data_IF_073131792314
#
_entry.id   IF_073131792314
#
_cell.length_a   1.000
_cell.length_b   1.000
_cell.length_c   1.000
_cell.angle_alpha   90.00
_cell.angle_beta   90.00
_cell.angle_gamma   90.00
#
_symmetry.space_group_name_H-M   'P 1'
#
loop_
_entity.id
_entity.type
_entity.pdbx_description
1 polymer ?
#
# COMPACT_ATOMS: atom_id res chain seq x y z
N UNK A 1 8.82 -24.77 -11.43
CA UNK A 1 7.96 -23.22 -11.82
C UNK A 1 8.67 -22.39 -12.77
N UNK A 2 7.98 -22.77 -13.87
CA UNK A 2 8.14 -21.59 -14.76
C UNK A 2 8.47 -20.12 -14.61
N UNK A 3 9.63 -19.38 -14.29
CA UNK A 3 9.30 -18.33 -14.38
C UNK A 3 9.13 -17.45 -15.60
N UNK A 4 8.44 -16.49 -15.46
CA UNK A 4 7.69 -15.94 -15.96
C UNK A 4 9.04 -14.87 -16.86
N UNK A 5 9.52 -14.42 -18.30
CA UNK A 5 10.03 -13.90 -18.99
C UNK A 5 9.94 -12.19 -18.94
N UNK A 6 10.96 -11.53 -18.53
CA UNK A 6 10.93 -9.92 -18.60
C UNK A 6 9.80 -9.56 -19.67
N UNK A 7 9.32 -8.33 -19.77
CA UNK A 7 8.62 -8.31 -20.66
C UNK A 7 6.78 -8.50 -21.03
N UNK A 8 6.89 -9.59 -20.64
CA UNK A 8 5.62 -10.23 -20.61
C UNK A 8 4.47 -10.05 -19.87
N UNK A 9 3.33 -8.61 -20.22
CA UNK A 9 2.12 -8.98 -20.24
C UNK A 9 1.90 -9.99 -20.96
N UNK A 10 0.68 -10.97 -20.18
CA UNK A 10 0.21 -11.36 -21.28
C UNK A 10 -0.12 -11.22 -22.17
N UNK A 11 0.14 -12.05 -23.42
CA UNK A 11 -0.02 -11.61 -25.02
C UNK A 11 -1.61 -11.20 -24.79
N UNK A 12 -2.02 -11.88 -23.97
CA UNK A 12 -3.91 -11.56 -23.98
C UNK A 12 -3.91 -10.11 -22.68
N UNK A 13 -3.64 -9.14 -22.94
CA UNK A 13 -3.97 -8.12 -21.76
C UNK A 13 -5.34 -8.60 -22.54
N UNK A 14 -6.34 -8.50 -21.25
CA UNK A 14 -8.04 -8.80 -21.46
C UNK A 14 -7.88 -7.24 -22.57
N UNK A 15 -8.74 -7.12 -23.36
CA UNK A 15 -9.40 -5.95 -24.20
C UNK A 15 -9.54 -5.00 -22.91
N UNK A 16 -10.24 -5.44 -22.00
CA UNK A 16 -11.20 -5.22 -21.01
C UNK A 16 -10.12 -4.39 -19.85
N UNK A 17 -8.81 -3.92 -20.32
CA UNK A 17 -8.05 -3.06 -19.81
C UNK A 17 -7.90 -1.66 -20.41
N UNK A 18 -8.61 -0.61 -19.80
CA UNK A 18 -9.40 1.01 -20.28
C UNK A 18 -7.70 1.35 -21.23
N UNK A 19 -7.22 1.51 -20.19
CA UNK A 19 -5.86 1.77 -20.52
C UNK A 19 -4.96 1.12 -20.69
N UNK A 20 -4.65 0.28 -21.31
CA UNK A 20 -3.81 -1.21 -21.54
C UNK A 20 -2.93 -0.78 -22.33
N UNK A 21 -2.59 0.66 -23.20
CA UNK A 21 -1.59 1.13 -24.05
C UNK A 21 -0.67 2.30 -23.14
N UNK A 22 -1.35 2.90 -22.16
CA UNK A 22 -0.75 3.93 -21.02
C UNK A 22 0.01 2.44 -20.01
N UNK A 23 -0.87 1.54 -20.07
CA UNK A 23 -0.38 0.96 -18.76
C UNK A 23 0.98 0.10 -19.27
N UNK A 24 1.44 -0.13 -20.40
CA UNK A 24 2.65 -0.55 -21.05
C UNK A 24 3.72 0.04 -20.50
N UNK A 25 3.50 1.86 -20.81
CA UNK A 25 4.95 2.39 -20.38
C UNK A 25 5.00 2.48 -18.84
N UNK A 26 3.82 2.36 -18.20
CA UNK A 26 4.25 2.31 -16.36
C UNK A 26 4.45 1.15 -15.86
N UNK A 27 4.00 -0.10 -16.88
CA UNK A 27 5.07 -1.48 -16.49
C UNK A 27 5.74 -1.44 -17.33
N UNK A 28 7.18 -1.09 -16.97
CA UNK A 28 8.41 -1.57 -17.53
C UNK A 28 8.85 -2.12 -16.65
N UNK A 29 9.18 -3.62 -16.83
CA UNK A 29 9.45 -4.54 -16.57
C UNK A 29 10.98 -4.00 -15.72
N UNK A 30 11.33 -3.78 -14.16
CA UNK A 30 12.53 -3.41 -14.28
C UNK A 30 13.81 -4.22 -14.28
N UNK A 31 14.24 -3.91 -15.24
CA UNK A 31 15.71 -4.91 -15.43
C UNK A 31 16.24 -5.73 -14.21
N UNK A 32 15.83 -4.55 -12.71
CA UNK A 32 15.86 -4.95 -10.97
C UNK A 32 14.94 -6.46 -11.53
N UNK A 33 14.98 -7.60 -11.86
CA UNK A 33 15.12 -8.36 -10.62
C UNK A 33 16.33 -8.42 -9.42
N UNK A 34 15.24 -7.86 -8.33
CA UNK A 34 16.59 -7.54 -7.62
C UNK A 34 16.95 -8.78 -6.79
N UNK A 35 18.63 -8.11 -7.17
CA UNK A 35 19.70 -9.33 -6.54
C UNK A 35 19.81 -8.67 -5.44
N UNK A 36 19.33 -9.66 -4.45
CA UNK A 36 19.20 -9.85 -2.70
C UNK A 36 18.17 -8.24 -2.48
N UNK A 37 17.11 -8.77 -2.59
CA UNK A 37 16.06 -7.23 -2.13
C UNK A 37 16.39 -6.92 -0.74
N UNK A 38 16.29 -5.32 -0.64
CA UNK A 38 16.48 -5.15 0.69
C UNK A 38 15.78 -4.08 0.97
N UNK A 39 15.33 -4.86 2.60
CA UNK A 39 13.89 -4.30 3.62
C UNK A 39 14.67 -3.88 4.74
N UNK A 40 13.97 -3.16 5.16
CA UNK A 40 13.99 -2.01 6.39
C UNK A 40 12.75 -2.71 7.22
N UNK A 41 13.27 -2.89 8.30
CA UNK A 41 11.69 -2.81 9.56
C UNK A 41 12.52 -1.67 10.38
N UNK A 42 11.05 -1.19 10.36
CA UNK A 42 10.86 0.05 11.63
C UNK A 42 9.86 -0.31 12.51
N UNK A 43 10.34 -0.62 13.35
CA UNK A 43 9.83 -1.17 15.00
C UNK A 43 9.84 -0.30 15.95
N UNK A 44 9.80 -0.77 17.13
CA UNK A 44 10.01 -0.01 18.42
C UNK A 44 10.80 -0.83 19.23
N UNK A 45 11.60 -0.05 20.23
CA UNK A 45 12.30 -0.60 20.80
C UNK A 45 11.89 -2.53 21.87
N UNK A 46 10.48 -2.00 22.06
CA UNK A 46 10.11 -3.45 22.99
C UNK A 46 9.67 -4.51 22.04
N UNK A 47 9.24 -3.85 20.60
CA UNK A 47 9.28 -5.24 19.49
C UNK A 47 10.60 -5.66 18.78
N UNK A 48 11.84 -5.19 19.09
CA UNK A 48 13.00 -5.29 17.91
C UNK A 48 12.97 -6.61 18.14
N UNK A 49 12.84 -7.14 19.40
CA UNK A 49 13.20 -8.60 19.70
C UNK A 49 12.47 -9.91 18.74
N UNK A 50 11.03 -9.57 18.99
CA UNK A 50 9.79 -10.16 18.79
C UNK A 50 9.96 -10.39 16.83
N UNK A 51 10.91 -9.86 15.93
CA UNK A 51 11.35 -9.46 15.01
C UNK A 51 12.44 -10.74 14.29
N UNK A 52 12.85 -11.28 15.36
CA UNK A 52 14.46 -11.75 14.85
C UNK A 52 14.40 -13.29 14.19
N UNK A 53 13.22 -14.31 14.37
CA UNK A 53 13.25 -15.01 13.55
C UNK A 53 12.77 -14.83 11.98
N UNK A 54 12.11 -14.23 11.68
CA UNK A 54 11.29 -13.56 10.86
C UNK A 54 13.15 -12.86 9.52
N UNK A 55 13.33 -11.88 10.32
CA UNK A 55 14.95 -11.49 9.75
C UNK A 55 15.54 -12.69 9.61
N UNK A 56 16.07 -13.60 10.19
CA UNK A 56 16.85 -14.80 10.04
C UNK A 56 16.39 -15.46 8.48
N UNK A 57 14.88 -15.74 8.27
CA UNK A 57 14.28 -16.24 7.48
C UNK A 57 14.31 -15.01 6.38
N UNK A 58 13.74 -13.95 6.17
CA UNK A 58 13.86 -13.31 5.44
C UNK A 58 15.52 -13.41 4.54
N UNK A 59 16.34 -13.29 5.31
CA UNK A 59 18.15 -13.53 4.81
C UNK A 59 18.21 -14.85 4.39
N UNK A 60 17.75 -15.93 5.07
CA UNK A 60 17.86 -16.94 3.81
C UNK A 60 16.73 -17.25 2.97
N UNK A 61 15.83 -16.50 2.65
CA UNK A 61 15.43 -16.44 1.03
C UNK A 61 15.87 -15.29 0.51
N UNK A 62 17.61 -14.64 0.61
CA UNK A 62 18.19 -13.76 0.04
C UNK A 62 17.63 -12.05 -0.35
N UNK A 63 16.93 -11.84 0.90
CA UNK A 63 17.14 -10.27 1.48
C UNK A 63 18.20 -10.22 2.60
N UNK A 64 18.54 -8.86 2.02
CA UNK A 64 19.02 -8.17 3.15
C UNK A 64 18.29 -7.33 3.82
N UNK A 65 18.08 -7.69 5.25
CA UNK A 65 17.12 -7.09 5.98
C UNK A 65 17.96 -6.35 7.11
N UNK A 66 17.67 -5.08 7.13
CA UNK A 66 17.98 -3.81 8.27
C UNK A 66 16.78 -4.12 9.36
N UNK A 67 17.23 -3.01 10.71
CA UNK A 67 16.09 -3.15 11.91
C UNK A 67 16.92 -1.85 12.64
N UNK A 68 15.44 -1.40 12.75
CA UNK A 68 15.71 0.27 12.96
C UNK A 68 14.59 0.59 14.23
N UNK A 69 14.85 1.44 15.19
CA UNK A 69 13.71 1.25 16.50
C UNK A 69 13.50 2.75 15.92
N UNK A 70 12.09 3.18 16.26
CA UNK A 70 11.76 4.91 16.13
C UNK A 70 12.70 5.45 17.41
N UNK A 71 12.77 4.56 18.30
CA UNK A 71 13.44 5.65 19.53
C UNK A 71 14.93 5.92 18.45
N UNK A 72 16.15 5.47 17.89
CA UNK A 72 16.70 5.43 17.55
C UNK A 72 17.02 6.88 16.07
N UNK A 73 15.94 6.34 15.33
CA UNK A 73 15.45 7.53 14.38
C UNK A 73 14.75 8.75 15.27
N UNK A 74 14.17 8.82 16.17
CA UNK A 74 14.03 9.83 16.74
C UNK A 74 15.28 10.57 17.88
N UNK A 75 16.42 9.76 18.04
CA UNK A 75 17.53 10.41 18.78
C UNK A 75 18.28 10.84 17.23
N UNK A 76 18.21 10.75 16.17
CA UNK A 76 18.87 10.93 14.81
C UNK A 76 18.88 11.80 13.89
N UNK A 77 17.49 11.82 14.01
CA UNK A 77 16.57 12.75 12.77
C UNK A 77 15.70 14.07 13.20
N UNK A 78 15.81 15.21 12.59
CA UNK A 78 15.21 16.00 12.81
C UNK A 78 13.99 15.89 12.02
N UNK A 79 12.99 17.23 12.61
CA UNK A 79 11.46 17.43 11.81
C UNK A 79 10.95 17.79 13.08
N UNK A 80 9.45 18.55 12.53
CA UNK A 80 8.48 19.30 13.49
C UNK A 80 7.76 18.00 14.61
N UNK A 81 7.64 17.19 14.05
CA UNK A 81 6.68 15.55 14.72
C UNK A 81 7.56 14.80 14.42
N UNK A 82 7.07 13.11 14.85
CA UNK A 82 7.47 11.98 14.94
C UNK A 82 7.18 12.04 13.26
N UNK A 83 6.41 11.65 12.19
CA UNK A 83 6.30 11.32 11.16
C UNK A 83 6.86 12.17 10.66
N UNK A 84 7.31 13.37 10.29
CA UNK A 84 8.67 14.39 9.62
C UNK A 84 9.71 13.40 10.15
N UNK A 85 9.95 13.48 11.54
CA UNK A 85 11.48 12.64 11.72
C UNK A 85 12.09 11.31 11.36
N UNK A 86 10.57 10.71 11.17
CA UNK A 86 10.63 9.12 10.50
C UNK A 86 11.00 9.68 8.94
N UNK A 87 10.31 10.41 8.39
CA UNK A 87 10.28 10.63 6.71
C UNK A 87 11.92 10.79 6.88
N UNK A 88 11.58 12.01 7.00
CA UNK A 88 13.47 12.92 6.84
C UNK A 88 14.72 11.77 7.11
N UNK A 89 14.67 10.56 8.15
CA UNK A 89 15.58 9.77 8.08
C UNK A 89 15.56 8.36 7.02
N UNK A 90 14.29 8.44 6.54
CA UNK A 90 14.41 7.20 5.06
C UNK A 90 14.43 7.81 4.33
N UNK A 91 13.89 9.20 4.05
CA UNK A 91 14.62 9.89 2.87
C UNK A 91 16.61 9.67 2.71
N UNK A 92 16.97 10.09 3.74
CA UNK A 92 18.38 9.96 4.15
C UNK A 92 18.96 8.41 3.91
N UNK A 93 18.10 7.10 3.52
CA UNK A 93 18.40 6.09 3.22
C UNK A 93 17.64 5.26 2.14
N UNK A 94 16.89 6.37 1.62
CA UNK A 94 15.94 5.65 0.04
C UNK A 94 16.71 4.84 -0.28
N UNK A 95 17.88 5.17 -1.02
CA UNK A 95 18.94 4.74 -1.76
C UNK A 95 19.37 3.06 -1.04
N UNK A 96 18.84 2.86 -0.12
CA UNK A 96 19.53 1.62 0.80
C UNK A 96 18.89 0.12 0.80
N UNK A 97 17.40 0.79 0.92
CA UNK A 97 16.10 -0.07 1.28
C UNK A 97 14.81 -0.07 0.01
N UNK A 98 14.21 -1.20 -0.41
CA UNK A 98 13.55 -1.22 -1.72
C UNK A 98 11.96 -1.09 -0.87
N UNK A 99 12.43 -1.88 0.40
CA UNK A 99 10.80 -2.45 1.18
C UNK A 99 10.99 -1.89 2.98
N UNK A 100 9.87 -1.41 2.93
CA UNK A 100 9.71 -0.88 4.34
C UNK A 100 8.38 -1.39 5.12
N UNK A 101 8.90 -2.57 6.25
CA UNK A 101 7.99 -2.66 6.99
C UNK A 101 7.98 -2.74 8.27
N UNK A 102 6.80 -1.94 8.59
CA UNK A 102 6.67 -0.38 10.00
C UNK A 102 5.79 -1.86 11.11
N UNK A 103 6.51 -2.22 11.90
CA UNK A 103 6.17 -2.94 12.98
C UNK A 103 5.67 -2.55 14.29
N UNK A 104 4.80 -2.14 14.37
CA UNK A 104 4.33 -1.14 16.36
C UNK A 104 2.31 -0.62 15.66
N UNK A 105 2.28 -0.75 16.86
CA UNK A 105 0.64 0.21 16.79
C UNK A 105 0.89 1.76 15.91
N UNK A 106 -0.20 2.19 15.40
CA UNK A 106 -0.28 3.63 14.86
C UNK A 106 -0.42 4.27 15.79
N UNK A 107 -0.56 4.42 17.34
CA UNK A 107 -0.47 5.07 18.24
C UNK A 107 1.07 5.40 18.83
N UNK A 108 2.20 4.60 18.30
CA UNK A 108 3.36 4.24 18.80
C UNK A 108 4.32 4.68 17.74
N UNK A 109 4.26 4.43 16.63
CA UNK A 109 4.52 4.88 14.69
C UNK A 109 3.44 5.38 13.89
N UNK A 110 3.08 6.59 14.69
CA UNK A 110 2.48 7.07 14.08
C UNK A 110 2.05 7.44 12.22
N UNK A 111 1.05 7.39 11.56
CA UNK A 111 0.51 7.51 10.51
C UNK A 111 0.95 9.33 10.30
N UNK A 112 0.96 9.87 8.68
CA UNK A 112 0.72 10.71 8.89
C UNK A 112 -0.63 10.95 8.66
N UNK A 113 -1.50 12.42 9.13
CA UNK A 113 -2.60 12.78 9.04
C UNK A 113 -2.08 13.92 7.71
N UNK A 114 -2.85 12.90 6.41
CA UNK A 114 -3.45 13.65 5.38
C UNK A 114 -3.91 14.60 5.20
N UNK A 115 -4.32 15.83 4.71
CA UNK A 115 -5.71 16.59 4.04
C UNK A 115 -5.26 17.11 2.69
N UNK A 116 -5.78 16.10 2.27
CA UNK A 116 -6.00 15.64 0.37
C UNK A 116 -6.78 17.10 -0.21
N UNK A 117 -7.49 18.28 0.91
CA UNK A 117 -8.19 19.42 0.20
C UNK A 117 -7.51 20.50 0.93
N UNK A 118 -7.26 21.59 0.26
CA UNK A 118 -6.71 22.66 0.31
C UNK A 118 -7.47 23.29 1.98
N UNK A 119 -6.60 23.61 2.67
CA UNK A 119 -6.73 24.39 4.09
C UNK A 119 -7.31 23.20 4.98
N UNK A 120 -7.38 22.06 4.87
CA UNK A 120 -8.23 21.04 5.27
C UNK A 120 -9.63 20.71 5.02
N UNK A 121 -10.30 21.73 4.41
CA UNK A 121 -11.85 21.92 3.99
C UNK A 121 -12.10 21.03 2.69
N UNK A 122 -12.68 19.51 3.51
CA UNK A 122 -13.31 18.82 2.48
C UNK A 122 -14.57 19.09 2.51
N UNK A 123 -14.81 20.26 2.32
CA UNK A 123 -16.71 20.43 1.86
C UNK A 123 -17.69 20.09 2.41
N UNK A 124 -18.99 19.41 1.56
CA UNK A 124 -19.78 17.94 1.77
C UNK A 124 -19.71 16.79 2.14
N UNK A 125 -18.01 16.57 1.94
CA UNK A 125 -17.03 15.16 2.62
C UNK A 125 -16.14 15.65 3.76
N UNK A 126 -16.79 16.32 4.85
CA UNK A 126 -15.82 16.31 5.95
C UNK A 126 -15.02 15.07 6.45
N UNK A 127 -15.54 13.53 6.44
CA UNK A 127 -14.97 12.67 6.84
C UNK A 127 -14.10 12.34 6.05
N UNK A 128 -13.69 13.17 4.58
CA UNK A 128 -12.27 13.07 3.87
C UNK A 128 -10.83 14.04 4.51
N UNK A 129 -11.35 14.80 5.29
CA UNK A 129 -10.51 16.08 5.87
C UNK A 129 -9.30 15.76 6.49
N UNK A 130 -9.16 14.52 6.89
CA UNK A 130 -8.32 13.91 7.82
C UNK A 130 -7.91 12.44 7.51
N UNK A 131 -6.86 12.47 6.85
CA UNK A 131 -6.87 10.57 6.04
C UNK A 131 -5.79 9.97 6.62
N UNK A 132 -5.53 9.29 7.52
CA UNK A 132 -4.08 8.55 8.46
C UNK A 132 -3.83 7.80 7.00
N UNK A 133 -2.42 7.71 6.73
CA UNK A 133 -1.74 7.07 5.74
C UNK A 133 -0.35 6.86 5.97
N UNK A 134 0.31 5.84 5.39
CA UNK A 134 1.93 5.32 5.63
C UNK A 134 2.37 5.82 4.22
N UNK A 135 1.43 6.27 3.30
CA UNK A 135 2.21 6.46 1.82
C UNK A 135 3.24 7.94 2.06
N UNK A 136 3.45 8.67 2.77
CA UNK A 136 4.00 9.34 3.46
C UNK A 136 5.42 9.07 3.64
N UNK A 137 5.76 7.32 3.99
CA UNK A 137 7.08 6.58 4.42
C UNK A 137 7.43 6.40 3.02
N UNK A 138 6.55 6.17 2.00
CA UNK A 138 7.03 5.83 0.86
C UNK A 138 7.42 6.52 -0.43
N UNK A 139 6.79 7.92 -0.27
CA UNK A 139 7.24 8.88 -1.53
C UNK A 139 8.48 9.82 -0.51
N UNK A 140 9.61 9.86 -0.98
CA UNK A 140 10.40 9.84 -0.53
C UNK A 140 11.70 11.00 -1.35
N UNK A 141 11.10 11.13 -2.59
CA UNK A 141 11.93 11.99 -3.69
C UNK A 141 12.24 13.20 -3.12
N UNK A 142 11.27 13.97 -2.80
CA UNK A 142 11.08 15.36 -2.20
C UNK A 142 11.52 15.91 -0.78
N UNK A 143 12.06 17.10 -0.30
CA UNK A 143 11.63 17.27 1.08
C UNK A 143 9.65 18.05 1.03
N UNK A 144 9.71 18.00 2.40
CA UNK A 144 8.12 18.32 2.87
C UNK A 144 7.96 19.43 1.76
N UNK A 145 8.97 20.97 2.25
CA UNK A 145 8.81 22.24 1.84
C UNK A 145 9.29 22.15 0.30
N UNK A 146 8.93 21.12 -0.71
CA UNK A 146 9.64 20.70 -2.01
C UNK A 146 8.02 20.02 -2.62
N UNK A 147 6.72 19.22 -1.76
CA UNK A 147 6.09 18.42 -1.81
C UNK A 147 4.80 18.09 -0.57
N UNK A 148 4.89 17.63 0.19
CA UNK A 148 3.39 17.18 1.25
C UNK A 148 3.71 18.41 2.04
N UNK A 149 4.23 19.00 1.80
CA UNK A 149 3.84 20.48 2.83
C UNK A 149 4.44 22.21 2.19
N UNK A 150 4.25 22.02 0.81
CA UNK A 150 5.27 23.37 0.22
C UNK A 150 4.76 24.90 0.51
N UNK A 151 3.08 24.72 0.77
CA UNK A 151 3.16 26.10 1.94
C UNK A 151 3.34 26.79 3.16
N UNK A 152 4.08 25.47 3.71
CA UNK A 152 4.52 25.37 5.21
C UNK A 152 3.27 25.29 6.22
N UNK A 153 1.80 24.99 5.86
CA UNK A 153 1.10 24.91 6.92
C UNK A 153 0.87 24.04 8.01
N UNK A 154 -0.11 23.61 8.61
CA UNK A 154 -0.08 21.94 9.34
C UNK A 154 -1.04 21.06 8.69
N UNK A 155 -0.94 21.50 7.41
CA UNK A 155 -2.05 20.29 6.90
C UNK A 155 -1.08 19.82 5.53
N UNK A 156 -0.79 18.22 5.10
CA UNK A 156 0.22 17.79 4.27
C UNK A 156 -0.77 17.11 3.17
N UNK A 157 -0.67 16.99 2.07
CA UNK A 157 -0.57 16.90 1.26
C UNK A 157 -1.59 17.07 0.57
N UNK A 158 -2.04 18.40 0.50
CA UNK A 158 -3.23 19.51 -0.27
C UNK A 158 -3.38 19.48 -1.92
N UNK A 159 -3.39 17.99 -2.16
CA UNK A 159 -3.38 17.68 -3.62
C UNK A 159 -4.66 18.38 -4.83
N UNK A 160 -5.88 18.43 -3.66
CA UNK A 160 -6.70 18.75 -4.10
C UNK A 160 -7.47 19.58 -3.60
N UNK A 161 -8.21 20.96 -4.65
CA UNK A 161 -9.37 22.07 -4.30
C UNK A 161 -10.24 21.25 -3.85
N UNK A 162 -11.30 21.89 -2.54
CA UNK A 162 -12.71 21.85 -2.37
C UNK A 162 -13.98 22.28 -3.76
N UNK A 163 -14.11 21.48 -4.04
CA UNK A 163 -15.02 21.65 -5.21
C UNK A 163 -14.14 21.02 -6.30
N UNK A 164 -13.34 20.65 -6.43
CA UNK A 164 -13.10 19.96 -7.60
C UNK A 164 -12.37 20.79 -8.70
N UNK A 165 -11.97 22.10 -8.58
CA UNK A 165 -10.95 23.16 -9.10
C UNK A 165 -9.39 22.60 -8.75
N UNK A 166 -8.50 23.08 -9.90
CA UNK A 166 -7.41 22.48 -9.84
C UNK A 166 -6.42 23.63 -9.38
N UNK A 167 -6.34 24.02 -7.45
CA UNK A 167 -5.23 24.90 -7.26
C UNK A 167 -4.53 24.25 -6.17
N UNK A 168 -4.06 22.93 -6.31
CA UNK A 168 -3.90 22.27 -5.14
C UNK A 168 -2.45 22.93 -4.23
N UNK A 169 -2.48 23.29 -3.04
CA UNK A 169 -1.70 23.58 -2.15
C UNK A 169 -0.40 23.02 -2.03
N UNK A 170 -0.48 21.98 -1.95
CA UNK A 170 1.12 20.25 -1.75
C UNK A 170 1.14 20.12 -3.36
N UNK A 171 2.54 19.17 -3.75
CA UNK A 171 2.39 18.59 -4.92
C UNK A 171 3.36 17.28 -4.60
N UNK A 172 2.55 16.16 -3.80
CA UNK A 172 3.30 15.12 -3.44
C UNK A 172 3.14 14.33 -4.71
N UNK A 173 4.42 13.53 -5.46
CA UNK A 173 4.20 12.97 -6.81
C UNK A 173 3.54 11.37 -6.89
N UNK A 174 3.18 11.33 -5.61
CA UNK A 174 2.90 9.88 -4.74
C UNK A 174 3.77 8.58 -5.89
N UNK A 175 4.93 9.06 -6.21
CA UNK A 175 5.96 7.99 -6.81
C UNK A 175 6.60 7.07 -5.49
N UNK A 176 6.42 5.88 -5.40
CA UNK A 176 7.27 5.25 -4.41
C UNK A 176 8.64 4.79 -4.68
N UNK A 177 9.59 5.42 -3.44
CA UNK A 177 10.66 4.85 -3.84
C UNK A 177 10.94 3.60 -2.61
N UNK A 178 9.54 3.40 -1.74
CA UNK A 178 9.91 2.26 -0.82
C UNK A 178 8.37 1.74 -0.90
N UNK A 179 8.32 0.70 -0.96
CA UNK A 179 7.22 -0.97 -0.43
C UNK A 179 7.07 -0.34 0.73
N UNK A 180 5.90 0.58 1.02
CA UNK A 180 5.51 0.09 2.54
C UNK A 180 4.15 -0.77 2.96
N UNK A 181 4.84 -1.65 4.40
CA UNK A 181 3.22 -2.22 5.11
C UNK A 181 3.56 -2.15 6.18
N UNK A 182 2.31 -2.34 6.67
CA UNK A 182 2.34 -2.21 8.26
C UNK A 182 1.56 -3.32 9.02
N UNK A 183 2.20 -3.85 10.14
CA UNK A 183 1.98 -4.91 11.27
C UNK A 183 1.44 -4.13 12.10
N UNK A 184 0.06 -3.52 12.05
CA UNK A 184 -0.46 -2.74 13.39
C UNK A 184 -0.45 -3.01 14.67
N UNK A 185 0.41 -3.51 15.50
CA UNK A 185 0.14 -4.28 16.28
C UNK A 185 1.48 -4.00 17.80
N UNK A 186 1.01 -3.41 18.96
CA UNK A 186 1.87 -3.47 19.80
C UNK A 186 2.45 -4.70 20.80
N UNK A 187 1.65 -5.67 20.44
CA UNK A 187 1.94 -6.88 21.15
C UNK A 187 3.25 -7.80 20.15
N UNK A 188 4.05 -8.20 21.29
CA UNK A 188 5.04 -9.07 21.75
C UNK A 188 4.86 -10.69 21.08
N UNK A 189 3.52 -11.08 21.43
CA UNK A 189 2.83 -12.11 21.40
C UNK A 189 2.41 -12.26 19.65
N UNK A 190 1.41 -11.05 19.42
CA UNK A 190 0.78 -10.88 17.88
C UNK A 190 2.08 -10.99 16.94
N UNK A 191 3.15 -10.35 17.23
CA UNK A 191 3.70 -9.58 15.89
C UNK A 191 4.47 -10.97 15.46
N UNK A 192 5.41 -11.75 16.56
CA UNK A 192 5.70 -13.31 16.00
C UNK A 192 4.76 -14.33 15.09
N UNK A 193 3.26 -14.35 15.43
CA UNK A 193 2.87 -14.76 15.08
C UNK A 193 1.80 -14.31 13.09
N UNK A 194 2.10 -13.31 13.55
CA UNK A 194 1.79 -13.03 12.03
C UNK A 194 2.60 -13.12 11.35
N UNK A 195 3.68 -12.54 11.23
CA UNK A 195 5.32 -12.81 10.93
C UNK A 195 5.11 -14.61 10.30
N UNK A 196 5.33 -15.07 10.78
CA UNK A 196 5.09 -16.66 11.23
C UNK A 196 3.94 -17.22 9.77
N UNK A 197 2.92 -16.35 9.99
CA UNK A 197 1.89 -16.44 9.35
C UNK A 197 2.33 -16.72 7.80
N UNK A 198 3.01 -15.34 7.49
CA UNK A 198 3.43 -14.59 6.12
C UNK A 198 4.79 -15.98 5.50
N UNK A 199 5.23 -16.04 6.82
CA UNK A 199 6.81 -16.92 5.66
C UNK A 199 5.76 -18.59 5.77
N UNK A 200 4.86 -18.74 6.44
CA UNK A 200 4.36 -20.07 6.18
C UNK A 200 3.36 -20.41 4.97
N UNK A 201 2.72 -19.15 4.53
CA UNK A 201 1.98 -18.91 3.28
C UNK A 201 3.17 -18.63 2.56
N UNK A 202 4.24 -18.51 2.36
CA UNK A 202 5.28 -18.63 1.10
C UNK A 202 6.36 -19.87 1.11
N UNK A 203 6.62 -20.32 1.88
CA UNK A 203 7.11 -21.52 2.11
C UNK A 203 5.94 -22.85 1.72
N UNK A 204 4.79 -23.18 2.03
CA UNK A 204 3.96 -23.84 1.73
C UNK A 204 3.85 -24.34 0.22
N UNK A 205 3.44 -25.20 -0.19
CA UNK A 205 3.00 -25.79 -1.32
C UNK A 205 1.89 -26.41 -2.08
N UNK A 206 1.14 -26.18 -0.95
CA UNK A 206 -0.65 -26.87 -1.28
C UNK A 206 -0.51 -25.68 -2.05
N UNK A 207 -1.09 -25.70 -3.27
CA UNK A 207 -2.02 -24.62 -4.00
C UNK A 207 -3.52 -24.67 -3.93
N UNK A 208 -4.00 -26.34 -3.44
CA UNK A 208 -5.50 -26.36 -3.20
C UNK A 208 -6.22 -24.56 -2.98
N UNK A 209 -5.46 -24.01 -1.48
CA UNK A 209 -5.98 -22.61 -1.07
C UNK A 209 -5.41 -21.20 -1.47
N UNK A 210 -4.43 -21.89 -2.24
CA UNK A 210 -3.13 -20.58 -2.58
C UNK A 210 -3.90 -20.29 -3.93
N UNK A 211 -4.92 -21.50 -4.81
CA UNK A 211 -5.30 -21.32 -6.49
C UNK A 211 -7.35 -21.20 -5.84
N UNK A 212 -7.77 -20.91 -4.92
CA UNK A 212 -8.74 -20.89 -4.54
C UNK A 212 -9.26 -19.14 -4.17
N UNK A 213 -10.49 -18.74 -4.76
CA UNK A 213 -11.19 -17.52 -4.88
C UNK A 213 -12.33 -17.06 -3.98
N UNK A 214 -12.80 -16.30 -2.98
CA UNK A 214 -14.00 -16.02 -2.76
C UNK A 214 -14.07 -14.85 -3.14
N UNK A 215 -15.09 -14.37 -4.20
CA UNK A 215 -15.39 -13.63 -4.58
C UNK A 215 -16.93 -12.62 -4.58
N UNK A 216 -16.98 -11.60 -3.77
CA UNK A 216 -17.68 -10.72 -2.78
C UNK A 216 -18.17 -9.83 -3.89
N UNK A 217 -19.23 -9.59 -4.44
CA UNK A 217 -20.59 -8.79 -5.06
C UNK A 217 -21.60 -8.38 -4.60
N UNK A 218 -21.20 -7.14 -4.02
CA UNK A 218 -22.47 -5.77 -3.46
C UNK A 218 -22.91 -5.68 -4.31
N UNK A 219 -24.50 -5.04 -4.13
CA UNK A 219 -25.04 -3.86 -4.85
C UNK A 219 -24.93 -2.76 -3.76
N UNK A 220 -25.02 -2.24 -4.61
CA UNK A 220 -24.44 -0.45 -4.55
C UNK A 220 -26.23 0.18 -4.34
N UNK A 221 -26.89 -0.36 -5.06
CA UNK A 221 -28.42 0.42 -5.39
C UNK A 221 -28.94 -0.49 -6.15
N UNK A 222 -30.36 -0.31 -5.96
CA UNK A 222 -31.29 -1.40 -6.79
C UNK A 222 -31.72 -0.46 -8.28
N UNK A 223 -31.78 -0.44 -9.53
CA UNK A 223 -32.53 -0.01 -10.33
C UNK A 223 -33.69 0.75 -10.09
N UNK A 224 -33.63 2.21 -10.43
CA UNK A 224 -34.86 2.97 -10.50
C UNK A 224 -34.94 3.09 -9.00
N UNK A 225 -34.60 2.81 -7.57
CA UNK A 225 -34.36 3.14 -6.14
C UNK A 225 -34.51 4.36 -5.88
N UNK A 226 -34.25 5.41 -6.51
CA UNK A 226 -34.80 6.61 -6.25
C UNK A 226 -35.73 7.17 -7.05
N UNK A 227 -36.50 6.06 -7.94
CA UNK A 227 -37.79 6.72 -8.69
C UNK A 227 -37.30 7.79 -9.82
N UNK A 228 -35.91 7.61 -10.15
CA UNK A 228 -35.38 8.73 -11.26
C UNK A 228 -35.16 7.73 -12.48
N UNK A 229 -35.20 6.58 -12.73
CA UNK A 229 -35.02 6.04 -13.38
C UNK A 229 -33.46 5.62 -13.92
N UNK A 230 -32.78 5.38 -12.94
CA UNK A 230 -31.52 5.11 -12.75
C UNK A 230 -31.03 3.56 -13.09
N UNK A 231 -30.03 2.99 -13.55
CA UNK A 231 -29.33 1.64 -13.59
C UNK A 231 -28.93 1.61 -12.09
N UNK A 232 -29.41 -0.27 -11.74
CA UNK A 232 -28.72 -0.72 -10.33
C UNK A 232 -27.33 -1.08 -10.61
N UNK A 233 -26.34 -0.29 -9.58
CA UNK A 233 -24.98 -1.37 -9.63
C UNK A 233 -24.85 -2.16 -8.69
N UNK A 234 -24.70 -3.40 -9.28
CA UNK A 234 -24.83 -4.83 -8.82
C UNK A 234 -23.20 -5.33 -9.49
N UNK A 235 -22.41 -4.82 -7.92
CA UNK A 235 -20.94 -6.12 -8.07
C UNK A 235 -21.02 -7.86 -8.65
N UNK A 236 -22.05 -8.32 -7.96
CA UNK A 236 -22.25 -9.82 -9.32
C UNK A 236 -21.65 -9.89 -10.38
N UNK A 237 -22.20 -8.91 -10.70
CA UNK A 237 -21.91 -8.82 -12.11
C UNK A 237 -20.67 -8.54 -13.32
N UNK A 238 -19.89 -8.04 -12.31
CA UNK A 238 -18.60 -8.06 -12.43
C UNK A 238 -17.94 -9.00 -11.97
N UNK A 239 -17.97 -9.99 -10.85
CA UNK A 239 -17.65 -10.80 -10.70
C UNK A 239 -18.21 -11.87 -11.68
N UNK A 240 -19.21 -12.05 -12.18
CA UNK A 240 -19.61 -13.37 -13.16
C UNK A 240 -18.78 -12.63 -14.39
N UNK A 241 -18.56 -11.54 -15.30
CA UNK A 241 -17.67 -11.19 -15.94
C UNK A 241 -15.92 -11.22 -15.30
N UNK A 242 -15.80 -11.25 -14.70
CA UNK A 242 -13.88 -11.55 -14.52
C UNK A 242 -13.65 -13.55 -14.80
N UNK A 243 -14.99 -13.90 -14.62
CA UNK A 243 -15.23 -15.17 -14.32
C UNK A 243 -14.95 -15.67 -15.92
N UNK A 244 -16.05 -15.28 -16.39
CA UNK A 244 -16.75 -15.61 -17.68
C UNK A 244 -15.35 -15.47 -18.88
N UNK A 245 -14.36 -14.96 -18.33
CA UNK A 245 -13.35 -13.78 -19.24
C UNK A 245 -12.07 -14.83 -18.71
N UNK A 246 -12.59 -15.55 -17.96
CA UNK A 246 -11.22 -16.18 -17.47
C UNK A 246 -9.71 -15.74 -17.00
N UNK A 247 -10.65 -14.70 -16.41
CA UNK A 247 -9.52 -13.54 -15.14
C UNK A 247 -9.46 -14.50 -13.91
N UNK A 248 -10.45 -14.87 -13.58
CA UNK A 248 -10.38 -16.05 -12.43
C UNK A 248 -10.71 -16.95 -12.68
N UNK A 249 -10.18 -18.47 -12.49
CA UNK A 249 -10.94 -19.72 -12.72
C UNK A 249 -12.31 -19.92 -11.97
N UNK A 250 -13.38 -19.99 -12.34
CA UNK A 250 -14.67 -19.95 -12.18
C UNK A 250 -14.80 -21.58 -10.93
N UNK A 251 -13.99 -22.62 -11.79
CA UNK A 251 -13.97 -24.11 -10.59
C UNK A 251 -13.52 -23.75 -9.36
N UNK A 252 -12.61 -22.63 -9.53
CA UNK A 252 -11.81 -22.85 -7.91
C UNK A 252 -12.66 -21.46 -7.11
N UNK A 253 -13.80 -20.81 -7.52
CA UNK A 253 -14.25 -19.92 -7.31
C UNK A 253 -15.73 -20.29 -6.15
N UNK A 254 -15.83 -19.47 -5.24
CA UNK A 254 -16.73 -19.33 -4.18
C UNK A 254 -17.69 -17.95 -4.51
N UNK A 255 -18.60 -17.65 -4.78
CA UNK A 255 -19.37 -16.39 -4.79
C UNK A 255 -20.01 -16.44 -3.35
N UNK A 256 -19.91 -15.36 -2.48
CA UNK A 256 -20.79 -14.38 -1.97
C UNK A 256 -22.08 -13.83 -2.11
N UNK A 257 -22.63 -13.82 -3.31
CA UNK A 257 -23.84 -13.44 -4.38
C UNK A 257 -24.29 -14.60 -4.91
N UNK A 258 -25.87 -14.27 -5.16
CA UNK A 258 -26.72 -14.83 -5.76
C UNK A 258 -26.76 -14.59 -7.15
N UNK A 259 -27.28 -15.63 -7.97
CA UNK A 259 -26.27 -15.94 -9.82
C UNK A 259 -27.94 -15.66 -10.11
#
# INVERSE_FOLDING_TARGET
ARFIRKGTLYPDVPEHIYNKDEAREWYRPSERVLANPRMLILTTAALKDSTSLYRQWRRHTGFDVGVVTKEDILSSSGGDDTPQKIRNWLRGHAADYDYLLIIGHHANIPMRVLAPFNNGNAGWWPDLADIPSDIYYGDLSKPDEESWNLDGDSYYGEALSAGGFVDPQDAPDLEMELHVGRINSSFATTVPSILEQTWLFEYDKNTTYKETSVLAGGILWYPNENGGGYPGYDGAHYMEFIMSNGIIKESRATTLYEK
#
